data_IF_275476861766
#
_entry.id   IF_275476861766
#
_cell.length_a   1.000
_cell.length_b   1.000
_cell.length_c   1.000
_cell.angle_alpha   90.00
_cell.angle_beta   90.00
_cell.angle_gamma   90.00
#
_symmetry.space_group_name_H-M   'P 1'
#
loop_
_entity.id
_entity.type
_entity.pdbx_description
1 polymer ?
#
# COMPACT_ATOMS: atom_id res chain seq x y z
N UNK A 1 12.59 29.57 -20.91
CA UNK A 1 12.72 28.86 -20.25
C UNK A 1 12.05 27.59 -19.82
N UNK A 2 13.06 26.61 -20.33
CA UNK A 2 13.15 25.18 -20.70
C UNK A 2 12.64 24.45 -18.69
N UNK A 3 10.91 24.25 -18.02
CA UNK A 3 11.19 23.57 -16.48
C UNK A 3 11.80 22.41 -16.87
N UNK A 4 12.94 22.22 -16.12
CA UNK A 4 13.99 20.59 -15.84
C UNK A 4 12.74 20.03 -14.86
N UNK A 5 11.87 18.98 -16.06
CA UNK A 5 11.36 18.25 -15.33
C UNK A 5 12.06 17.39 -14.96
N UNK A 6 12.91 17.39 -13.53
CA UNK A 6 13.39 16.12 -13.07
C UNK A 6 12.94 14.97 -12.81
N UNK A 7 13.64 14.06 -13.93
CA UNK A 7 13.52 12.75 -14.20
C UNK A 7 12.79 11.85 -12.40
N UNK A 8 11.79 12.13 -11.72
CA UNK A 8 11.54 11.36 -10.37
C UNK A 8 11.48 10.36 -10.36
N UNK A 9 12.56 9.46 -10.24
CA UNK A 9 12.48 7.70 -10.18
C UNK A 9 10.99 7.03 -9.91
N UNK A 10 10.03 6.57 -9.84
CA UNK A 10 8.88 6.12 -9.64
C UNK A 10 9.07 5.29 -8.30
N UNK A 11 8.05 5.53 -7.47
CA UNK A 11 8.56 4.43 -6.02
C UNK A 11 8.21 3.06 -6.35
N UNK A 12 6.94 2.96 -7.29
CA UNK A 12 6.84 1.67 -8.52
C UNK A 12 6.34 2.37 -9.48
N UNK A 13 6.64 1.42 -10.89
CA UNK A 13 6.14 0.80 -12.14
C UNK A 13 5.55 -0.33 -12.42
N UNK A 14 4.68 0.04 -13.24
CA UNK A 14 3.71 -1.28 -13.74
C UNK A 14 3.51 -1.54 -15.27
N UNK A 15 4.39 -1.51 -16.04
CA UNK A 15 4.17 -1.94 -17.68
C UNK A 15 3.27 -3.00 -18.10
N UNK A 16 2.01 -3.20 -18.69
CA UNK A 16 1.60 -3.92 -19.24
C UNK A 16 1.64 -4.93 -18.38
N UNK A 17 1.32 -5.13 -16.91
CA UNK A 17 0.97 -6.10 -16.22
C UNK A 17 -0.75 -7.15 -17.13
N UNK A 18 -0.38 -8.25 -17.38
CA UNK A 18 -1.19 -9.28 -17.61
C UNK A 18 -1.31 -10.65 -16.60
N UNK A 19 -2.53 -11.10 -16.07
CA UNK A 19 -2.52 -12.13 -14.81
C UNK A 19 -3.64 -12.80 -15.33
N UNK A 20 -3.14 -13.89 -15.80
CA UNK A 20 -4.48 -15.65 -15.70
C UNK A 20 -4.13 -16.28 -14.69
N UNK A 21 -5.18 -16.72 -14.26
CA UNK A 21 -5.43 -18.21 -13.55
C UNK A 21 -6.09 -18.96 -14.03
N UNK A 22 -5.77 -20.03 -13.97
CA UNK A 22 -6.35 -21.54 -14.36
C UNK A 22 -5.31 -22.08 -15.76
N UNK A 23 -5.90 -22.93 -16.29
CA UNK A 23 -5.17 -23.05 -17.84
C UNK A 23 -6.75 -24.11 -18.70
N UNK A 24 -6.70 -23.76 -19.69
CA UNK A 24 -7.60 -24.37 -21.01
C UNK A 24 -9.01 -23.54 -20.96
N UNK A 25 -10.11 -24.61 -20.59
CA UNK A 25 -11.52 -23.79 -20.14
C UNK A 25 -11.63 -23.45 -18.68
N UNK A 26 -10.82 -23.76 -18.03
CA UNK A 26 -10.81 -22.79 -16.65
C UNK A 26 -10.06 -21.80 -16.47
N UNK A 27 -9.56 -21.22 -17.00
CA UNK A 27 -8.64 -19.90 -17.60
C UNK A 27 -9.85 -18.21 -17.44
N UNK A 28 -8.86 -17.41 -16.42
CA UNK A 28 -9.81 -16.70 -15.79
C UNK A 28 -8.91 -15.29 -15.86
N UNK A 29 -8.96 -14.37 -16.97
CA UNK A 29 -8.31 -13.24 -16.92
C UNK A 29 -8.51 -12.20 -16.18
N UNK A 30 -7.82 -12.02 -15.07
CA UNK A 30 -7.80 -11.23 -13.20
C UNK A 30 -7.67 -9.90 -13.97
N UNK A 31 -6.53 -9.87 -14.60
CA UNK A 31 -6.06 -8.45 -15.04
C UNK A 31 -5.40 -9.06 -16.36
N UNK A 32 -5.86 -8.07 -17.32
CA UNK A 32 -6.01 -7.68 -19.14
C UNK A 32 -4.77 -6.92 -19.64
N UNK A 33 -4.58 -5.86 -19.10
CA UNK A 33 -3.56 -4.59 -19.33
C UNK A 33 -3.41 -3.67 -18.35
N UNK A 34 -2.30 -3.89 -17.51
CA UNK A 34 -1.91 -2.67 -16.35
C UNK A 34 -0.97 -1.99 -16.06
N UNK A 35 -1.01 -0.70 -16.22
CA UNK A 35 0.29 0.10 -16.40
C UNK A 35 -0.13 1.31 -15.87
N UNK A 36 0.53 1.99 -14.82
CA UNK A 36 0.42 2.60 -13.84
C UNK A 36 1.58 3.37 -13.21
N UNK A 37 2.29 4.01 -12.84
CA UNK A 37 3.74 4.28 -11.80
C UNK A 37 3.30 5.54 -10.57
N UNK A 38 3.80 4.89 -9.71
CA UNK A 38 3.41 5.87 -8.42
C UNK A 38 4.85 6.57 -7.84
N UNK A 39 5.03 7.86 -7.53
CA UNK A 39 5.60 9.02 -7.76
C UNK A 39 5.96 8.65 -5.89
N UNK A 40 7.58 8.65 -5.54
CA UNK A 40 7.47 9.07 -4.07
C UNK A 40 6.99 9.76 -3.25
N UNK A 41 6.12 10.14 -2.49
CA UNK A 41 5.34 11.13 -1.63
C UNK A 41 3.78 10.90 -1.76
N UNK A 42 3.37 10.42 -2.93
CA UNK A 42 2.20 10.13 -3.74
C UNK A 42 1.46 8.95 -3.30
N UNK A 43 0.22 9.65 -2.36
CA UNK A 43 -0.94 8.40 -2.54
C UNK A 43 -1.84 8.27 -3.39
N UNK A 44 -2.43 7.20 -3.75
CA UNK A 44 -3.00 6.82 -5.00
C UNK A 44 -4.04 5.48 -4.50
N UNK A 45 -5.57 5.94 -4.72
CA UNK A 45 -6.58 5.29 -4.62
C UNK A 45 -6.82 4.85 -5.62
N UNK A 46 -7.13 3.43 -5.19
CA UNK A 46 -7.35 2.43 -6.18
C UNK A 46 -8.83 1.52 -5.85
N UNK A 47 -10.04 2.17 -6.69
CA UNK A 47 -11.36 1.91 -6.79
C UNK A 47 -11.69 1.02 -7.65
N UNK A 48 -12.94 0.47 -7.19
CA UNK A 48 -13.60 -0.58 -8.63
C UNK A 48 -14.97 -1.46 -7.84
N UNK A 49 -15.21 -2.24 -8.43
CA UNK A 49 -16.51 -3.57 -8.00
C UNK A 49 -15.32 -4.39 -7.62
N UNK A 50 -16.53 -5.73 -6.82
CA UNK A 50 -15.29 -7.02 -6.25
C UNK A 50 -15.48 -7.61 -7.61
N UNK A 51 -14.15 -8.00 -7.57
CA UNK A 51 -13.37 -8.81 -9.15
C UNK A 51 -13.40 -8.29 -9.98
N UNK A 52 -12.99 -6.61 -10.09
CA UNK A 52 -12.40 -6.11 -11.33
C UNK A 52 -11.20 -6.35 -11.15
N UNK A 53 -10.51 -7.02 -10.37
CA UNK A 53 -8.62 -7.46 -10.30
C UNK A 53 -7.53 -6.55 -9.77
N UNK A 54 -8.26 -5.36 -8.57
CA UNK A 54 -7.63 -5.11 -7.56
C UNK A 54 -6.52 -5.70 -7.03
N UNK A 55 -7.41 -6.48 -5.74
CA UNK A 55 -6.40 -7.48 -5.45
C UNK A 55 -5.34 -8.37 -6.04
N UNK A 56 -5.38 -8.57 -7.15
CA UNK A 56 -4.64 -9.47 -7.89
C UNK A 56 -3.27 -8.35 -8.83
N UNK A 57 -3.68 -7.34 -8.87
CA UNK A 57 -2.66 -6.14 -9.14
C UNK A 57 -1.76 -6.12 -8.18
N UNK A 58 -2.47 -5.69 -6.97
CA UNK A 58 -1.78 -5.06 -5.28
C UNK A 58 -1.14 -6.33 -4.77
N UNK A 59 -1.31 -7.91 -5.36
CA UNK A 59 -0.49 -8.59 -4.69
C UNK A 59 0.24 -9.20 -5.58
N UNK A 60 0.41 -8.39 -6.80
CA UNK A 60 1.21 -8.46 -8.27
C UNK A 60 2.79 -7.54 -7.82
N UNK A 61 2.28 -6.25 -7.52
CA UNK A 61 3.21 -5.22 -6.96
C UNK A 61 3.36 -5.76 -5.46
N UNK A 62 3.20 -6.51 -4.38
CA UNK A 62 3.81 -6.54 -3.27
C UNK A 62 4.50 -7.72 -4.10
N UNK A 63 4.69 -7.92 -4.66
CA UNK A 63 5.74 -9.60 -5.74
C UNK A 63 5.34 -10.56 -4.95
N UNK A 64 4.00 -10.85 -4.20
CA UNK A 64 3.44 -12.01 -3.50
C UNK A 64 2.85 -13.14 -4.81
N UNK A 65 2.09 -12.81 -5.76
CA UNK A 65 1.72 -13.32 -7.05
C UNK A 65 2.08 -12.44 -8.60
N UNK A 66 3.37 -13.76 -8.62
CA UNK A 66 3.36 -12.90 -10.25
C UNK A 66 2.52 -13.02 -11.33
N UNK A 67 2.75 -11.94 -12.03
CA UNK A 67 2.20 -11.26 -12.99
C UNK A 67 2.27 -12.43 -14.16
N UNK A 68 1.99 -12.85 -15.02
CA UNK A 68 1.60 -14.01 -16.54
C UNK A 68 2.68 -13.26 -17.32
N UNK A 69 2.32 -11.77 -17.56
CA UNK A 69 3.07 -11.10 -18.22
C UNK A 69 3.21 -9.80 -17.79
N UNK A 70 3.97 -8.79 -18.52
CA UNK A 70 4.39 -7.48 -18.33
C UNK A 70 5.66 -7.34 -16.80
N UNK A 71 5.91 -6.03 -17.31
CA UNK A 71 7.30 -5.88 -15.80
C UNK A 71 6.99 -4.99 -14.35
N UNK A 72 7.28 -5.15 -13.78
CA UNK A 72 7.47 -4.26 -12.28
C UNK A 72 8.66 -4.29 -11.92
N UNK A 73 8.91 -2.62 -11.86
CA UNK A 73 10.02 -1.52 -11.35
C UNK A 73 9.61 -1.31 -9.93
N UNK A 74 10.49 -1.38 -9.11
CA UNK A 74 10.35 -0.68 -7.71
C UNK A 74 11.80 0.21 -7.31
N UNK A 75 11.25 1.53 -6.95
CA UNK A 75 12.74 2.30 -7.00
C UNK A 75 13.58 2.70 -8.34
N UNK A 76 13.08 2.67 -9.35
CA UNK A 76 13.59 2.22 -10.69
C UNK A 76 14.30 1.27 -10.80
N UNK A 77 14.47 -0.42 -9.75
CA UNK A 77 15.03 -1.36 -10.15
C UNK A 77 13.94 -2.69 -10.76
N UNK A 78 13.86 -3.25 -11.77
CA UNK A 78 13.54 -3.99 -12.28
C UNK A 78 13.62 -5.24 -11.50
N UNK A 79 12.38 -5.75 -11.00
CA UNK A 79 12.25 -6.72 -9.90
C UNK A 79 11.04 -7.75 -10.70
N UNK A 80 10.63 -7.70 -11.55
CA UNK A 80 9.79 -8.93 -12.29
C UNK A 80 9.72 -8.24 -13.88
N UNK A 81 9.79 -9.50 -14.71
CA UNK A 81 9.63 -9.48 -15.66
C UNK A 81 8.68 -10.54 -16.31
N UNK A 82 7.45 -10.69 -16.55
CA UNK A 82 6.31 -11.31 -16.68
C UNK A 82 6.33 -12.54 -14.85
N UNK A 83 6.17 -13.93 -15.22
CA UNK A 83 6.57 -14.51 -14.12
C UNK A 83 7.65 -15.19 -13.32
N UNK A 84 8.96 -14.45 -13.85
CA UNK A 84 10.42 -14.59 -13.59
C UNK A 84 10.57 -13.35 -12.72
N UNK A 85 10.92 -13.50 -11.63
CA UNK A 85 11.87 -13.20 -10.47
C UNK A 85 13.16 -12.36 -10.82
N UNK A 86 13.74 -11.17 -10.88
CA UNK A 86 14.97 -10.81 -11.19
C UNK A 86 15.67 -10.39 -10.02
N UNK A 87 15.38 -10.56 -8.86
CA UNK A 87 15.57 -10.19 -7.92
C UNK A 87 15.59 -11.63 -6.58
N UNK A 88 16.38 -11.57 -5.57
CA UNK A 88 15.53 -12.10 -4.47
C UNK A 88 14.04 -11.66 -3.78
N UNK A 89 12.89 -12.23 -4.35
CA UNK A 89 12.01 -11.38 -3.43
C UNK A 89 11.16 -11.50 -2.35
N UNK A 90 11.96 -12.07 -1.61
CA UNK A 90 11.80 -12.56 -0.01
C UNK A 90 12.85 -11.13 0.38
N UNK A 91 13.89 -11.15 0.61
CA UNK A 91 14.91 -9.82 1.08
C UNK A 91 14.36 -8.46 0.42
N UNK A 92 13.90 -8.91 -0.80
CA UNK A 92 13.36 -7.51 -1.40
C UNK A 92 12.21 -6.67 -0.86
N UNK A 93 11.00 -7.45 -0.13
CA UNK A 93 9.71 -7.54 -0.13
C UNK A 93 9.88 -6.89 1.63
N UNK A 94 11.00 -7.73 2.15
CA UNK A 94 11.35 -6.96 3.37
C UNK A 94 11.82 -5.52 3.56
N UNK A 95 12.92 -5.25 2.69
CA UNK A 95 13.67 -4.08 2.29
C UNK A 95 12.59 -2.82 1.96
N UNK A 96 11.75 -2.76 1.19
CA UNK A 96 11.18 -2.17 0.28
C UNK A 96 9.80 -1.83 0.26
N UNK A 97 9.49 -2.92 0.77
CA UNK A 97 7.29 -3.18 0.73
C UNK A 97 7.39 -3.01 2.09
N UNK A 98 6.07 -2.08 2.21
CA UNK A 98 5.28 -2.50 3.63
C UNK A 98 3.75 -2.92 2.96
N UNK A 99 3.14 -3.43 3.31
CA UNK A 99 1.44 -4.47 3.41
C UNK A 99 0.87 -4.03 4.75
N UNK A 100 -0.07 -3.90 4.18
CA UNK A 100 -1.19 -3.43 5.24
C UNK A 100 -2.77 -4.20 4.76
N UNK A 101 -3.06 -5.15 5.66
CA UNK A 101 -4.24 -6.13 5.15
C UNK A 101 -5.45 -5.53 5.50
N UNK A 102 -6.40 -5.23 5.53
CA UNK A 102 -8.04 -5.35 5.15
C UNK A 102 -8.09 -5.28 7.11
N UNK A 103 -7.64 -7.34 7.34
CA UNK A 103 -7.53 -7.31 9.23
C UNK A 103 -5.90 -7.46 9.33
N UNK A 104 -5.57 -6.58 10.39
CA UNK A 104 -4.04 -6.56 10.74
C UNK A 104 -3.54 -7.51 10.81
N UNK A 105 -4.02 -8.80 10.89
CA UNK A 105 -3.11 -9.86 11.28
C UNK A 105 -2.17 -9.32 11.91
N UNK A 106 -2.23 -9.44 13.29
CA UNK A 106 -1.39 -9.01 14.33
C UNK A 106 -0.95 -10.54 15.17
N UNK A 107 -0.07 -10.75 15.37
CA UNK A 107 0.48 -12.35 15.84
C UNK A 107 -0.39 -11.84 17.42
N UNK A 108 -0.85 -12.92 17.47
CA UNK A 108 -1.94 -12.97 18.58
C UNK A 108 -1.21 -12.91 20.41
N UNK A 109 -0.03 -13.69 20.56
CA UNK A 109 0.57 -13.11 21.36
C UNK A 109 1.88 -12.96 21.58
N UNK A 110 2.71 -11.76 20.53
CA UNK A 110 3.23 -10.30 20.66
C UNK A 110 1.85 -9.54 20.97
N UNK A 111 2.83 -8.62 21.97
CA UNK A 111 2.55 -7.10 22.17
C UNK A 111 2.61 -6.38 20.98
N UNK A 112 1.35 -5.15 20.80
CA UNK A 112 1.67 -4.26 19.76
C UNK A 112 3.38 -3.60 19.82
N UNK A 113 4.58 -3.61 20.50
CA UNK A 113 5.78 -3.65 20.21
C UNK A 113 6.63 -4.63 19.24
N UNK A 114 5.97 -5.76 19.97
CA UNK A 114 7.00 -7.04 19.48
C UNK A 114 6.37 -7.56 18.02
N UNK A 115 4.89 -6.84 17.72
CA UNK A 115 4.25 -7.21 16.20
C UNK A 115 5.21 -6.58 15.38
N UNK A 116 5.93 -5.39 15.69
CA UNK A 116 6.41 -4.29 14.87
C UNK A 116 8.00 -4.74 14.82
N UNK A 117 8.73 -4.78 16.10
CA UNK A 117 10.22 -5.11 16.25
C UNK A 117 10.49 -6.50 15.78
N UNK A 118 9.54 -7.52 15.21
CA UNK A 118 9.25 -8.55 14.65
C UNK A 118 10.18 -8.22 13.34
N UNK A 119 9.33 -7.33 12.66
CA UNK A 119 9.30 -7.23 11.09
C UNK A 119 10.81 -6.66 11.05
N UNK A 120 11.77 -5.49 11.89
CA UNK A 120 12.85 -5.42 12.02
C UNK A 120 14.10 -6.59 11.92
N UNK A 121 13.57 -7.55 13.28
CA UNK A 121 14.30 -8.19 13.55
C UNK A 121 14.50 -10.06 12.42
N UNK A 122 13.63 -9.47 11.33
CA UNK A 122 13.56 -10.72 10.34
C UNK A 122 14.46 -10.07 9.35
N UNK A 123 14.67 -8.80 9.26
CA UNK A 123 15.35 -8.12 8.36
C UNK A 123 16.70 -7.65 9.20
N UNK A 124 17.09 -8.59 9.98
CA UNK A 124 18.66 -8.48 10.69
C UNK A 124 18.94 -7.29 11.65
N UNK A 125 18.11 -6.90 11.84
CA UNK A 125 18.33 -5.61 12.44
C UNK A 125 18.55 -6.25 14.27
N UNK A 126 19.73 -5.62 14.56
CA UNK A 126 19.81 -5.99 16.21
C UNK A 126 18.61 -5.66 17.49
N UNK A 127 18.49 -6.70 18.27
CA UNK A 127 17.31 -6.72 19.06
C UNK A 127 16.97 -5.39 20.04
N UNK A 128 18.07 -4.84 20.19
CA UNK A 128 17.88 -3.48 21.00
C UNK A 128 17.63 -2.67 19.84
N UNK A 129 18.31 -1.99 18.95
CA UNK A 129 18.01 -1.39 17.83
C UNK A 129 16.55 -1.70 16.78
N UNK A 130 15.98 -2.85 17.06
CA UNK A 130 15.01 -3.19 16.58
C UNK A 130 13.68 -3.01 17.50
N UNK A 131 14.12 -2.91 19.08
CA UNK A 131 13.02 -2.28 19.94
C UNK A 131 12.59 -0.72 20.01
N UNK A 132 14.12 -0.08 19.53
CA UNK A 132 14.46 1.08 19.53
C UNK A 132 13.19 2.39 18.99
N UNK A 133 13.39 1.17 17.48
CA UNK A 133 12.86 1.45 16.37
C UNK A 133 11.19 1.31 16.04
N UNK A 134 10.86 0.32 16.56
CA UNK A 134 9.53 -0.12 16.93
C UNK A 134 8.63 0.59 18.04
N UNK A 135 9.59 1.40 19.02
CA UNK A 135 8.26 2.49 20.16
C UNK A 135 8.76 3.22 19.39
N UNK A 136 9.49 4.00 18.75
CA UNK A 136 9.35 5.23 17.24
C UNK A 136 8.47 5.29 16.68
N UNK A 137 8.12 4.21 16.16
CA UNK A 137 6.63 4.28 15.20
C UNK A 137 5.71 3.89 15.95
N UNK A 138 5.84 3.30 17.22
CA UNK A 138 4.00 3.38 17.29
C UNK A 138 4.25 5.14 18.20
N UNK A 139 5.17 5.18 18.97
CA UNK A 139 4.71 7.19 19.25
C UNK A 139 4.31 7.93 18.02
N UNK A 140 4.82 7.66 16.82
CA UNK A 140 5.04 8.78 15.71
C UNK A 140 3.11 8.31 14.85
N UNK A 141 2.82 7.20 15.40
CA UNK A 141 1.06 6.46 14.94
C UNK A 141 0.42 7.14 16.43
N UNK A 142 0.67 7.41 17.68
CA UNK A 142 0.37 7.79 18.56
C UNK A 142 -0.43 6.59 19.28
N UNK A 143 0.47 5.64 19.38
CA UNK A 143 -0.04 4.55 20.32
C UNK A 143 1.03 3.90 20.91
N UNK A 144 2.41 4.63 21.64
CA UNK A 144 3.02 4.16 22.64
C UNK A 144 2.26 3.59 23.25
N UNK A 145 1.22 4.65 24.30
CA UNK A 145 0.96 4.21 25.45
C UNK A 145 0.34 2.60 25.58
N UNK A 146 0.00 1.85 24.65
CA UNK A 146 -0.20 0.44 24.10
C UNK A 146 0.65 -0.29 23.71
N UNK A 147 1.71 -0.06 23.88
CA UNK A 147 2.84 -0.17 23.14
C UNK A 147 3.52 -2.38 23.69
N UNK A 148 2.92 -2.31 25.37
CA UNK A 148 2.90 -3.73 25.86
C UNK A 148 1.70 -4.68 25.74
N UNK A 149 0.43 -3.88 25.27
CA UNK A 149 -1.19 -4.77 25.19
C UNK A 149 -0.56 -5.55 24.30
N UNK A 150 -1.18 -6.74 24.33
CA UNK A 150 -1.49 -7.69 23.31
C UNK A 150 -2.52 -7.03 22.08
N UNK A 151 -2.55 -7.65 20.91
CA UNK A 151 -3.99 -7.72 19.86
C UNK A 151 -5.48 -7.50 20.91
N UNK A 152 -5.14 -8.81 21.10
CA UNK A 152 -7.00 -8.40 22.49
C UNK A 152 -7.70 -7.48 22.89
N UNK A 153 -6.87 -6.72 23.63
CA UNK A 153 -6.67 -5.58 24.76
C UNK A 153 -6.66 -4.22 23.58
N UNK A 154 -6.06 -4.71 22.22
CA UNK A 154 -6.57 -3.54 21.60
C UNK A 154 -7.78 -2.90 20.76
N UNK A 155 -7.97 -2.04 20.60
CA UNK A 155 -9.20 -1.53 19.59
C UNK A 155 -9.15 -1.71 18.32
N UNK A 156 -9.88 -1.97 17.38
CA UNK A 156 -9.61 -2.37 16.10
C UNK A 156 -9.04 -1.18 15.44
N UNK A 157 -9.05 -0.03 14.93
CA UNK A 157 -8.27 1.48 15.02
C UNK A 157 -6.98 1.17 15.76
N UNK A 158 -6.57 0.67 16.92
CA UNK A 158 -5.06 0.29 17.51
C UNK A 158 -4.37 -0.81 16.80
N UNK A 159 -5.52 -1.68 16.72
CA UNK A 159 -4.64 -2.55 15.63
C UNK A 159 -4.45 -2.23 14.53
N UNK A 160 -4.78 -1.84 13.79
CA UNK A 160 -4.77 -1.19 12.64
C UNK A 160 -3.45 -0.12 12.36
N UNK A 161 -3.39 0.66 13.76
CA UNK A 161 -2.08 1.73 13.78
C UNK A 161 -0.89 0.69 14.10
N UNK A 162 -1.23 -0.55 14.89
CA UNK A 162 0.38 -1.35 14.92
C UNK A 162 0.60 -2.21 13.72
N UNK A 163 -0.45 -2.58 12.78
CA UNK A 163 -0.17 -2.87 11.49
C UNK A 163 0.68 -1.97 10.35
N UNK A 164 -0.11 -0.74 10.65
CA UNK A 164 1.06 0.19 9.65
C UNK A 164 1.97 0.76 9.93
N UNK A 165 2.37 0.55 11.92
CA UNK A 165 4.14 0.94 12.52
C UNK A 165 4.87 -0.55 11.97
N UNK A 166 3.86 -1.53 11.92
CA UNK A 166 4.99 -2.70 11.03
C UNK A 166 5.27 -2.50 9.51
N UNK A 167 4.36 -2.47 8.80
CA UNK A 167 4.64 -1.77 7.78
C UNK A 167 5.72 -1.11 7.47
N UNK A 168 6.09 0.38 8.29
CA UNK A 168 6.79 1.37 8.31
C UNK A 168 8.22 0.77 8.79
N UNK A 169 8.30 -0.88 9.70
CA UNK A 169 9.58 -1.11 10.22
C UNK A 169 10.67 -0.74 9.41
N UNK A 170 10.77 -1.44 8.05
CA UNK A 170 12.08 -1.37 7.50
C UNK A 170 11.91 -0.02 6.13
N UNK A 171 11.16 1.01 6.45
CA UNK A 171 11.27 2.67 5.99
C UNK A 171 11.08 1.92 4.31
N UNK A 172 10.08 1.43 3.89
CA UNK A 172 9.65 1.01 2.77
C UNK A 172 9.77 2.40 1.96
N UNK A 173 10.10 2.08 0.13
CA UNK A 173 9.89 2.65 -0.53
C UNK A 173 8.45 3.02 -1.16
N UNK A 174 7.85 1.65 -1.21
CA UNK A 174 6.02 1.82 -1.23
C UNK A 174 5.42 0.85 -0.44
N UNK A 175 4.47 1.44 0.18
CA UNK A 175 3.57 0.78 1.01
C UNK A 175 2.02 0.86 0.06
N UNK A 176 1.26 -0.64 0.07
CA UNK A 176 0.27 -1.30 -0.69
C UNK A 176 -0.58 -1.95 0.46
N UNK A 177 -1.89 -0.57 0.63
CA UNK A 177 -2.88 -1.22 1.55
C UNK A 177 -4.33 -2.07 1.14
N UNK A 178 -4.93 -2.83 1.49
CA UNK A 178 -5.82 -3.47 0.83
C UNK A 178 -6.75 -3.40 1.90
N UNK A 179 -7.94 -2.38 1.37
CA UNK A 179 -9.32 -2.10 2.41
C UNK A 179 -8.76 -1.85 3.43
N UNK A 180 -8.07 -1.08 4.30
CA UNK A 180 -7.39 -1.02 5.10
C UNK A 180 -8.51 -0.25 6.89
N UNK A 181 -9.74 0.22 6.03
CA UNK A 181 -10.39 0.82 7.11
C UNK A 181 -11.68 0.19 6.73
N UNK A 182 -11.83 -1.05 6.10
CA UNK A 182 -13.20 -1.83 6.13
C UNK A 182 -14.16 -2.49 7.27
N UNK A 183 -13.02 -2.55 8.47
CA UNK A 183 -13.66 -3.35 9.78
C UNK A 183 -13.58 -2.11 10.81
N UNK A 184 -13.36 -1.05 10.53
CA UNK A 184 -13.39 0.38 11.15
C UNK A 184 -14.73 1.53 10.96
N UNK A 185 -15.21 1.75 11.94
CA UNK A 185 -16.22 2.66 12.11
C UNK A 185 -15.72 4.04 11.08
N UNK A 186 -16.77 5.27 10.87
CA UNK A 186 -16.05 6.18 9.68
C UNK A 186 -14.91 7.01 10.46
N UNK A 187 -14.62 7.59 11.88
CA UNK A 187 -14.10 8.40 12.76
C UNK A 187 -13.19 7.77 12.06
N UNK A 188 -12.52 6.57 12.89
CA UNK A 188 -11.50 5.65 12.80
C UNK A 188 -10.34 5.27 11.66
N UNK A 189 -11.63 4.96 10.24
CA UNK A 189 -11.49 4.83 9.42
C UNK A 189 -10.68 5.96 8.55
N UNK A 190 -11.46 7.44 8.97
CA UNK A 190 -10.81 8.46 8.22
C UNK A 190 -9.37 9.11 9.07
N UNK A 191 -9.28 8.91 10.39
CA UNK A 191 -7.92 9.25 10.67
C UNK A 191 -6.59 8.05 10.60
N UNK A 192 -7.07 6.49 10.04
CA UNK A 192 -6.11 5.59 9.57
C UNK A 192 -5.49 6.32 7.94
N UNK A 193 -6.67 6.70 7.02
CA UNK A 193 -6.31 7.43 5.63
C UNK A 193 -5.49 8.84 6.18
N UNK A 194 -5.94 9.49 6.93
CA UNK A 194 -4.99 10.63 7.09
C UNK A 194 -3.67 10.29 7.29
N UNK A 195 -3.79 9.20 8.12
CA UNK A 195 -2.36 8.89 8.92
C UNK A 195 -1.49 8.22 7.03
N UNK A 196 -1.97 7.15 6.37
CA UNK A 196 -1.20 7.37 4.78
C UNK A 196 -0.63 8.08 3.87
N UNK A 197 -1.82 9.74 4.17
CA UNK A 197 -1.36 10.61 3.52
C UNK A 197 0.05 11.38 4.30
N UNK A 198 -0.09 11.68 5.57
CA UNK A 198 0.87 11.56 6.20
C UNK A 198 2.13 11.07 6.04
N UNK A 199 2.24 9.75 6.15
CA UNK A 199 3.26 8.63 5.59
C UNK A 199 3.92 9.03 4.42
N UNK A 200 3.13 9.18 3.39
CA UNK A 200 3.22 9.46 1.97
C UNK A 200 4.21 10.95 2.04
N UNK A 201 3.49 12.03 2.34
CA UNK A 201 4.05 12.82 2.15
C UNK A 201 5.37 13.34 2.85
N UNK A 202 5.48 12.73 4.50
CA UNK A 202 6.49 13.06 5.26
C UNK A 202 7.84 11.82 4.87
N UNK A 203 7.30 10.89 4.69
CA UNK A 203 8.53 9.68 4.34
C UNK A 203 8.84 9.43 3.24
N UNK A 204 8.51 10.48 2.22
CA UNK A 204 8.25 10.17 0.92
C UNK A 204 8.68 8.84 0.14
N UNK A 205 8.00 7.80 0.77
CA UNK A 205 6.72 7.13 0.83
C UNK A 205 5.98 6.51 -0.83
N UNK A 206 5.79 5.81 -1.87
CA UNK A 206 4.54 6.10 -2.78
C UNK A 206 3.59 4.89 -2.16
N UNK A 207 1.85 5.47 -1.92
CA UNK A 207 1.33 4.96 -0.78
C UNK A 207 0.36 4.84 -2.30
N UNK A 208 -0.05 3.13 -2.02
CA UNK A 208 -1.50 2.84 -2.93
C UNK A 208 -2.27 2.10 -1.68
N UNK A 209 -3.75 2.78 -1.90
CA UNK A 209 -4.89 1.91 -0.85
C UNK A 209 -5.74 1.62 -1.92
N UNK A 210 -6.19 0.44 -2.20
CA UNK A 210 -7.38 -0.15 -2.22
C UNK A 210 -8.89 -0.03 -1.35
N UNK A 211 -9.96 0.28 -1.60
CA UNK A 211 -10.69 0.99 -1.44
C UNK A 211 -11.90 0.72 -1.90
N UNK A 212 -12.95 0.59 -1.48
CA UNK A 212 -14.61 1.24 -1.53
C UNK A 212 -15.05 2.18 -1.19
N UNK A 213 -14.49 3.01 -0.25
CA UNK A 213 -15.07 3.77 0.76
C UNK A 213 -14.62 5.75 -0.28
N UNK A 214 -16.16 5.89 -0.62
CA UNK A 214 -15.74 7.27 -1.37
C UNK A 214 -16.00 8.19 -0.86
N UNK A 215 -16.41 8.52 0.49
CA UNK A 215 -15.49 9.47 1.59
C UNK A 215 -14.34 9.65 1.40
N UNK A 216 -13.43 9.04 1.34
CA UNK A 216 -11.96 9.36 1.04
C UNK A 216 -11.35 9.54 0.30
N UNK A 217 -11.93 10.19 -0.77
CA UNK A 217 -11.58 10.30 -2.43
C UNK A 217 -10.66 11.89 -1.84
N UNK A 218 -11.05 12.53 -1.63
CA UNK A 218 -10.44 14.19 -1.48
C UNK A 218 -8.97 13.98 -0.62
N UNK A 219 -8.71 12.66 0.10
CA UNK A 219 -7.35 12.43 0.28
C UNK A 219 -6.22 11.96 -0.48
N UNK A 220 -6.78 11.42 -1.72
CA UNK A 220 -5.54 10.76 -2.50
C UNK A 220 -5.68 12.34 -3.60
N UNK A 221 -4.25 12.07 -3.95
CA UNK A 221 -3.09 12.68 -4.85
C UNK A 221 -3.72 12.43 -6.24
N UNK A 222 -4.03 11.25 -6.35
CA UNK A 222 -4.65 10.20 -7.86
C UNK A 222 -5.57 9.07 -7.56
N UNK A 223 -6.92 9.39 -8.25
CA UNK A 223 -7.16 7.88 -8.42
C UNK A 223 -7.30 7.20 -9.58
N UNK A 224 -7.21 5.93 -9.30
CA UNK A 224 -7.61 5.22 -10.42
C UNK A 224 -8.60 3.72 -10.25
N UNK A 225 -9.34 4.21 -11.21
CA UNK A 225 -10.76 3.03 -11.65
C UNK A 225 -9.58 1.56 -12.11
N UNK A 226 -10.42 0.60 -11.29
CA UNK A 226 -10.35 -0.88 -11.78
C UNK A 226 -11.49 -0.97 -12.47
N UNK A 227 -11.47 -1.44 -13.66
CA UNK A 227 -12.85 -2.61 -14.39
C UNK A 227 -12.44 -3.10 -15.68
N UNK A 228 -13.19 -5.03 -14.90
CA UNK A 228 -12.75 -5.75 -16.17
C UNK A 228 -11.05 -6.08 -16.28
N UNK A 229 -10.60 -5.83 -15.23
CA UNK A 229 -8.91 -6.07 -15.41
C UNK A 229 -8.22 -4.94 -16.24
N UNK A 230 -8.67 -3.56 -16.52
CA UNK A 230 -7.99 -2.81 -17.19
C UNK A 230 -8.21 -1.74 -15.75
N UNK A 231 -7.36 -0.66 -16.28
CA UNK A 231 -6.99 0.49 -15.18
C UNK A 231 -7.20 2.10 -15.88
N UNK A 232 -8.29 2.46 -15.50
CA UNK A 232 -8.51 4.30 -16.04
C UNK A 232 -7.79 5.46 -14.65
N UNK A 233 -7.71 6.42 -15.50
CA UNK A 233 -6.93 7.30 -13.83
C UNK A 233 -8.28 7.98 -13.95
N UNK A 234 -9.03 8.47 -13.06
CA UNK A 234 -10.14 9.22 -12.94
C UNK A 234 -9.80 10.82 -12.82
N UNK A 235 -10.58 11.31 -13.59
CA UNK A 235 -9.99 12.90 -13.81
C UNK A 235 -10.48 13.28 -12.73
N UNK A 236 -9.98 14.06 -12.00
CA UNK A 236 -10.60 15.00 -10.84
C UNK A 236 -11.85 16.08 -11.07
N UNK A 237 -13.00 15.80 -10.38
CA UNK A 237 -14.21 16.84 -11.31
C UNK A 237 -13.05 18.03 -10.86
N UNK A 238 -13.76 19.42 -11.73
CA UNK A 238 -13.45 20.37 -11.51
C UNK A 238 -14.35 20.59 -10.41
N UNK A 239 -14.04 21.20 -9.42
CA UNK A 239 -15.06 22.06 -8.66
C UNK A 239 -15.70 23.02 -9.14
N UNK A 240 -17.13 22.84 -9.46
CA UNK A 240 -18.39 23.44 -10.01
C UNK A 240 -17.84 25.07 -9.62
N UNK A 241 -17.76 25.81 -10.19
CA UNK A 241 -18.21 27.20 -9.97
C UNK A 241 -19.73 27.40 -9.95
N UNK A 242 -20.05 28.55 -8.42
CA UNK A 242 -21.29 28.13 -8.59
C UNK A 242 -21.94 29.39 -9.36
N UNK A 243 -22.84 28.63 -10.20
CA UNK A 243 -23.76 29.77 -11.52
C UNK A 243 -23.95 30.49 -10.75
N UNK A 244 -23.46 32.00 -10.82
CA UNK A 244 -24.40 33.17 -10.58
C UNK A 244 -24.66 33.40 -11.77
N UNK A 245 -25.97 33.01 -11.58
CA UNK A 245 -26.82 33.64 -13.02
C UNK A 245 -27.50 35.35 -12.06
N UNK A 246 -27.48 35.83 -13.28
CA UNK A 246 -27.99 37.18 -13.17
C UNK A 246 -29.52 37.50 -12.66
#
# INVERSE_FOLDING_TARGET
MSTDSANITPAVEVTHLRKVYGSGHTEVVAMRDASLSILPGEIVGMFGPSGSGKSTLLTAMALINPPTTGQIRIGGKPVMDGPQALVDLHAFRRQHLGFVFQKPNLIPFLTALENVQIALEVNDTAPKAARKRAMELLDYLGIAARANNLPIALSGGEQQRVAVARALANEPSLILADEPTASLDSKLGQQVMELFAKIAHERHAGVLVVTHDYRTLDIFDRILDVEDGMISVRAKATSHQPNTTP
#
